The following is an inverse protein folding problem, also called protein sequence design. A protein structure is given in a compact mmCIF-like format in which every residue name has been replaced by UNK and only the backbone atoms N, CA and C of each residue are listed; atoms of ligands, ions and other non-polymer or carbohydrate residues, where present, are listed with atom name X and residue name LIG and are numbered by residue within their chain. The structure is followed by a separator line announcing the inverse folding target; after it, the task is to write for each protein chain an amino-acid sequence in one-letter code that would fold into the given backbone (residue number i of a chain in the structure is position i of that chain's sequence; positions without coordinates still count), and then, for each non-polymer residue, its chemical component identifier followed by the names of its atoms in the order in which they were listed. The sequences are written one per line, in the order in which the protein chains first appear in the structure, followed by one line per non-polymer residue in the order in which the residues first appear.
data_IF_429596110026
#
_entry.id   IF_429596110026
#
_cell.length_a   1.000
_cell.length_b   1.000
_cell.length_c   1.000
_cell.angle_alpha   90.00
_cell.angle_beta   90.00
_cell.angle_gamma   90.00
#
_symmetry.space_group_name_H-M   'P 1'
#
loop_
_entity.id
_entity.type
_entity.pdbx_description
1 polymer ?
#
# COMPACT_ATOMS: atom_id res chain seq x y z
N UNK A 1 -5.17 13.75 -3.01
CA UNK A 1 -5.08 12.97 -2.81
C UNK A 1 -6.06 11.42 -2.06
N UNK A 2 -6.83 11.47 -2.84
CA UNK A 2 -7.96 10.32 -2.54
C UNK A 2 -7.54 9.23 -1.93
N UNK A 3 -6.68 8.17 -1.72
CA UNK A 3 -5.98 7.02 -1.84
C UNK A 3 -4.35 7.06 -1.36
N UNK A 4 -4.19 6.17 -0.25
CA UNK A 4 -2.70 5.96 -0.29
C UNK A 4 -2.31 4.32 0.47
N UNK A 5 -1.67 3.76 -0.40
CA UNK A 5 -0.73 2.88 0.14
C UNK A 5 -0.25 3.60 1.91
N UNK A 6 -0.95 2.76 2.93
CA UNK A 6 -0.42 2.26 4.23
C UNK A 6 0.85 0.79 4.48
N UNK A 7 1.97 1.95 4.55
CA UNK A 7 2.69 0.61 4.56
C UNK A 7 2.58 -0.63 5.90
N UNK A 8 2.82 0.39 7.10
CA UNK A 8 2.17 -0.44 8.43
C UNK A 8 1.28 -1.34 8.35
N UNK A 9 0.04 -1.10 7.83
CA UNK A 9 -0.90 -2.05 7.63
C UNK A 9 -1.10 -2.82 6.24
N UNK A 10 -0.49 -2.26 5.50
CA UNK A 10 0.03 -3.34 4.07
C UNK A 10 -1.19 -3.15 3.20
N UNK A 11 -1.92 -1.92 3.41
CA UNK A 11 -3.47 -1.96 2.18
C UNK A 11 -3.48 -0.98 1.83
N UNK A 12 -3.97 0.21 0.64
CA UNK A 12 -4.86 0.98 0.26
C UNK A 12 -5.62 1.64 1.13
N UNK A 13 -5.73 2.75 1.65
CA UNK A 13 -6.43 3.60 2.47
C UNK A 13 -7.43 4.74 1.70
N UNK A 14 -8.35 4.71 1.65
CA UNK A 14 -9.27 5.91 1.11
C UNK A 14 -9.44 7.40 2.35
N UNK A 15 -9.30 8.47 2.01
CA UNK A 15 -9.45 9.31 2.71
C UNK A 15 -10.52 10.05 2.43
N UNK A 16 -11.23 9.99 1.58
CA UNK A 16 -12.79 10.37 0.78
C UNK A 16 -13.86 9.77 0.63
N UNK A 17 -15.08 9.44 0.37
CA UNK A 17 -15.84 8.56 0.33
C UNK A 17 -15.53 8.07 -1.25
N UNK A 18 -14.74 8.48 -2.01
CA UNK A 18 -14.72 8.16 -3.79
C UNK A 18 -13.75 7.63 -3.31
N UNK A 19 -12.50 7.54 -2.47
CA UNK A 19 -11.19 7.15 -2.25
C UNK A 19 -11.76 5.54 -1.31
N UNK A 20 -12.35 5.43 -0.46
CA UNK A 20 -12.82 4.40 -0.04
C UNK A 20 -13.36 3.43 -0.90
N UNK A 21 -14.19 3.99 -1.54
CA UNK A 21 -14.26 3.08 -3.15
C UNK A 21 -13.19 2.23 -3.92
N UNK A 22 -12.12 3.31 -4.25
CA UNK A 22 -10.82 3.27 -4.49
C UNK A 22 -10.35 2.08 -4.12
N UNK A 23 -9.94 2.42 -2.76
CA UNK A 23 -9.21 1.39 -2.32
C UNK A 23 -10.00 0.56 -1.90
N UNK A 24 -11.09 0.07 -1.39
CA UNK A 24 -11.48 -1.36 -1.67
C UNK A 24 -11.22 -2.36 -2.53
N UNK A 25 -11.25 -1.77 -4.07
CA UNK A 25 -11.53 -2.19 -5.54
C UNK A 25 -9.47 -2.58 -5.61
N UNK A 26 -8.82 -1.67 -4.98
CA UNK A 26 -7.02 -2.22 -5.42
C UNK A 26 -6.76 -2.88 -4.49
N UNK A 27 -7.57 -2.93 -2.69
CA UNK A 27 -6.90 -3.67 -2.17
C UNK A 27 -7.36 -5.37 -2.65
N UNK A 28 -8.37 -5.36 -3.35
CA UNK A 28 -9.00 -7.17 -4.28
C UNK A 28 -7.93 -7.41 -5.80
N UNK A 29 -7.53 -6.09 -5.87
CA UNK A 29 -6.52 -6.49 -7.06
C UNK A 29 -5.45 -6.97 -7.14
N UNK A 30 -4.84 -7.12 -8.31
CA UNK A 30 -2.73 -7.20 -8.28
C UNK A 30 -2.08 -6.44 -7.78
N UNK A 31 -2.47 -4.88 -7.91
CA UNK A 31 -2.05 -3.93 -7.18
C UNK A 31 -1.33 -3.73 -5.97
N UNK A 32 -2.45 -4.32 -5.03
CA UNK A 32 -1.85 -4.59 -3.95
C UNK A 32 -0.55 -5.56 -3.62
N UNK A 33 -0.62 -6.12 -4.51
CA UNK A 33 0.00 -7.82 -4.63
C UNK A 33 1.79 -6.95 -5.04
N UNK A 34 1.82 -6.16 -6.14
CA UNK A 34 2.70 -5.93 -6.43
C UNK A 34 3.27 -4.86 -5.20
N UNK A 35 2.46 -4.11 -4.64
CA UNK A 35 3.35 -2.82 -3.22
C UNK A 35 3.35 -3.72 -2.28
N UNK A 36 2.67 -4.75 -1.66
CA UNK A 36 3.39 -5.29 -0.67
C UNK A 36 4.83 -6.25 -1.83
N UNK A 37 4.87 -6.64 -2.62
CA UNK A 37 6.08 -6.86 -3.22
C UNK A 37 7.19 -5.99 -2.96
N UNK A 38 7.07 -5.00 -3.39
CA UNK A 38 8.29 -3.87 -3.17
C UNK A 38 8.16 -3.33 -2.19
N UNK A 39 7.41 -3.51 -1.01
CA UNK A 39 7.59 -3.03 0.19
C UNK A 39 8.44 -3.76 1.00
N UNK A 40 8.50 -5.14 0.58
CA UNK A 40 9.19 -6.13 1.10
C UNK A 40 10.65 -6.26 0.48
N UNK A 41 10.59 -6.18 -0.58
CA UNK A 41 12.20 -6.64 -1.50
C UNK A 41 12.40 -4.92 -1.32
N UNK A 42 12.16 -3.91 -1.25
CA UNK A 42 12.97 -2.53 -1.46
C UNK A 42 13.05 -1.65 0.09
N UNK A 43 11.93 -1.37 0.51
CA UNK A 43 11.36 -0.44 1.74
C UNK A 43 11.78 -1.07 3.06
N UNK A 44 11.55 -2.27 3.34
CA UNK A 44 11.81 -3.44 4.83
C UNK A 44 13.20 -3.70 3.95
N UNK A 45 14.12 -4.24 3.04
CA UNK A 45 15.06 -4.12 2.74
C UNK A 45 16.40 -3.19 3.30
N UNK A 46 15.94 -2.37 2.69
CA UNK A 46 17.07 -1.29 2.56
C UNK A 46 16.53 -0.78 4.55
N UNK A 47 15.19 -0.39 5.31
CA UNK A 47 15.45 0.24 6.22
C UNK A 47 16.47 -0.78 7.57
N UNK A 48 16.48 -2.05 7.19
CA UNK A 48 16.85 -2.77 7.63
C UNK A 48 18.34 -2.91 7.77
N UNK A 49 18.77 -2.19 7.20
CA UNK A 49 20.59 -1.88 5.97
C UNK A 49 20.78 -0.38 7.01
N UNK A 50 19.87 0.37 7.05
CA UNK A 50 19.77 1.55 7.61
C UNK A 50 20.14 1.80 8.95
N UNK A 51 19.88 0.22 9.49
CA UNK A 51 19.71 0.61 10.92
C UNK A 51 21.33 -0.05 11.92
#
# INVERSE_FOLDING_TARGET
ENIRFNSTVGKYVGYTEVGLKNAETWNKGSELAQELGELERYCKYNAAIDY
#
